data_IF_292665188073
#
_entry.id   IF_292665188073
#
_cell.length_a   1.000
_cell.length_b   1.000
_cell.length_c   1.000
_cell.angle_alpha   90.00
_cell.angle_beta   90.00
_cell.angle_gamma   90.00
#
_symmetry.space_group_name_H-M   'P 1'
#
loop_
_entity.id
_entity.type
_entity.pdbx_description
1 polymer ?
#
# COMPACT_ATOMS: atom_id res chain seq x y z
N UNK A 1 -12.27 -35.55 -45.40
CA UNK A 1 -11.43 -35.52 -44.47
C UNK A 1 -10.39 -34.64 -44.48
N UNK A 2 -10.14 -33.81 -45.59
CA UNK A 2 -9.45 -32.38 -46.30
C UNK A 2 -10.03 -31.49 -45.90
N UNK A 3 -10.93 -31.00 -45.37
CA UNK A 3 -11.50 -29.61 -45.50
C UNK A 3 -11.37 -29.57 -43.80
N UNK A 4 -11.21 -30.34 -42.84
CA UNK A 4 -11.69 -30.23 -41.30
C UNK A 4 -9.74 -29.82 -40.93
N UNK A 5 -9.13 -30.68 -41.74
CA UNK A 5 -7.64 -30.42 -41.72
C UNK A 5 -7.29 -28.80 -42.39
N UNK A 6 -8.03 -28.36 -43.26
CA UNK A 6 -7.71 -27.15 -43.84
C UNK A 6 -8.09 -25.97 -43.15
N UNK A 7 -9.45 -26.29 -42.56
CA UNK A 7 -9.94 -25.35 -41.60
C UNK A 7 -9.61 -25.22 -40.36
N UNK A 8 -8.73 -26.72 -39.57
CA UNK A 8 -7.84 -26.32 -38.61
C UNK A 8 -6.75 -25.48 -38.30
N UNK A 9 -6.11 -25.44 -40.04
CA UNK A 9 -4.82 -25.16 -40.49
C UNK A 9 -4.95 -23.21 -40.22
N UNK A 10 -6.34 -23.16 -41.16
CA UNK A 10 -6.46 -21.97 -41.35
C UNK A 10 -7.03 -20.88 -40.11
N UNK A 11 -7.64 -21.44 -38.97
CA UNK A 11 -7.76 -21.10 -37.85
C UNK A 11 -6.30 -20.94 -36.79
N UNK A 12 -5.41 -21.91 -37.38
CA UNK A 12 -4.07 -21.82 -36.71
C UNK A 12 -3.63 -21.07 -36.91
N UNK A 13 -3.32 -20.53 -38.44
CA UNK A 13 -2.54 -19.78 -39.06
C UNK A 13 -3.44 -17.54 -38.51
N UNK A 14 -4.20 -18.08 -38.12
CA UNK A 14 -4.96 -16.67 -37.58
C UNK A 14 -4.72 -16.75 -36.12
N UNK A 15 -4.58 -17.73 -35.52
CA UNK A 15 -4.98 -17.50 -33.97
C UNK A 15 -3.26 -17.13 -33.43
N UNK A 16 -2.25 -17.61 -33.68
CA UNK A 16 -1.26 -17.42 -33.58
C UNK A 16 -0.74 -16.56 -34.15
N UNK A 17 -0.86 -15.02 -35.07
CA UNK A 17 0.12 -13.97 -35.18
C UNK A 17 -0.67 -13.43 -34.04
N UNK A 18 -2.15 -12.91 -33.99
CA UNK A 18 -3.05 -12.95 -32.91
C UNK A 18 -2.65 -12.95 -31.11
N UNK A 19 -2.04 -14.46 -30.98
CA UNK A 19 -0.86 -14.49 -29.57
C UNK A 19 -0.17 -13.34 -29.14
N UNK A 20 0.15 -13.88 -30.54
CA UNK A 20 1.78 -13.17 -30.48
C UNK A 20 2.17 -11.38 -30.57
N UNK A 21 1.04 -11.15 -30.90
CA UNK A 21 0.41 -9.40 -31.05
C UNK A 21 0.22 -9.06 -29.47
N UNK A 22 -0.96 -9.69 -28.52
CA UNK A 22 -1.29 -9.57 -27.54
C UNK A 22 0.03 -9.91 -26.90
N UNK A 23 0.80 -10.43 -26.45
CA UNK A 23 2.12 -11.20 -25.35
C UNK A 23 2.42 -9.70 -25.81
N UNK A 24 3.28 -9.13 -27.18
CA UNK A 24 3.90 -8.23 -27.21
C UNK A 24 3.63 -6.54 -26.67
N UNK A 25 2.21 -6.52 -27.12
CA UNK A 25 1.09 -5.60 -26.19
C UNK A 25 1.14 -5.68 -24.72
N UNK A 26 0.99 -6.71 -23.99
CA UNK A 26 1.37 -7.05 -23.15
C UNK A 26 2.75 -6.48 -21.66
N UNK A 27 3.63 -7.04 -22.88
CA UNK A 27 5.02 -6.97 -22.21
C UNK A 27 5.13 -4.98 -22.55
N UNK A 28 5.07 -4.32 -23.59
CA UNK A 28 5.45 -2.91 -23.79
C UNK A 28 4.50 -2.18 -22.75
N UNK A 29 3.34 -2.61 -22.36
CA UNK A 29 2.40 -1.81 -21.35
C UNK A 29 3.14 -2.58 -19.84
N UNK A 30 3.07 -3.84 -19.23
CA UNK A 30 3.85 -3.89 -18.32
C UNK A 30 5.57 -3.16 -18.02
N UNK A 31 6.14 -3.01 -18.89
CA UNK A 31 7.42 -2.19 -18.71
C UNK A 31 7.49 -0.90 -18.72
N UNK A 32 5.85 -0.12 -18.89
CA UNK A 32 5.23 1.63 -18.56
C UNK A 32 4.85 1.24 -17.08
N UNK A 33 5.31 0.10 -16.13
CA UNK A 33 4.50 0.05 -14.99
C UNK A 33 5.43 -0.36 -13.98
N UNK A 34 6.66 -1.15 -14.52
CA UNK A 34 7.44 -1.26 -13.81
C UNK A 34 8.04 0.18 -12.42
N UNK A 35 8.00 -0.01 -11.58
CA UNK A 35 8.30 0.93 -10.65
C UNK A 35 9.56 1.19 -10.26
N UNK A 36 11.01 1.02 -11.17
CA UNK A 36 12.45 1.30 -11.26
C UNK A 36 12.38 2.73 -11.62
N UNK A 37 10.86 3.04 -12.70
CA UNK A 37 10.86 4.38 -13.14
C UNK A 37 10.31 5.52 -12.26
N UNK A 38 10.81 6.91 -12.54
CA UNK A 38 10.20 7.67 -11.40
C UNK A 38 9.19 8.15 -11.14
N UNK A 39 8.69 8.14 -12.78
CA UNK A 39 7.43 9.01 -13.08
C UNK A 39 6.33 8.00 -12.42
N UNK A 40 6.37 6.37 -12.90
CA UNK A 40 5.91 5.52 -12.24
C UNK A 40 5.75 5.62 -10.53
N UNK A 41 6.49 5.64 -9.99
CA UNK A 41 7.15 6.35 -8.18
C UNK A 41 6.11 7.05 -8.25
N UNK A 42 6.53 8.35 -8.79
CA UNK A 42 5.36 9.61 -8.87
C UNK A 42 3.73 9.81 -9.06
N UNK A 43 3.77 8.90 -9.78
CA UNK A 43 2.22 8.44 -9.97
C UNK A 43 1.50 8.04 -9.02
N UNK A 44 1.78 6.82 -8.36
CA UNK A 44 1.34 5.77 -7.13
C UNK A 44 1.19 7.23 -6.22
N UNK A 45 2.43 8.29 -5.64
CA UNK A 45 2.47 8.91 -4.53
C UNK A 45 1.47 9.74 -5.04
N UNK A 46 1.49 10.53 -5.85
CA UNK A 46 0.35 11.35 -6.28
C UNK A 46 -1.01 10.89 -5.99
N UNK A 47 -1.35 9.94 -6.58
CA UNK A 47 -2.71 9.43 -6.51
C UNK A 47 -2.95 9.11 -4.87
N UNK A 48 -2.40 8.08 -4.23
CA UNK A 48 -2.22 8.32 -3.02
C UNK A 48 -2.80 9.59 -1.89
N UNK A 49 -1.71 10.47 -2.29
CA UNK A 49 -2.15 11.59 -1.66
C UNK A 49 -3.16 12.83 -1.83
N UNK A 50 -3.61 12.40 -3.17
CA UNK A 50 -5.11 13.01 -3.88
C UNK A 50 -5.96 12.40 -2.71
N UNK A 51 -5.66 11.15 -2.92
CA UNK A 51 -7.19 9.99 -2.11
C UNK A 51 -6.88 10.76 -0.57
N UNK A 52 -5.99 10.57 0.20
CA UNK A 52 -5.83 10.99 1.84
C UNK A 52 -5.89 12.83 1.64
N UNK A 53 -6.34 13.62 0.98
CA UNK A 53 -6.61 14.85 1.25
C UNK A 53 -8.25 14.59 1.06
N UNK A 54 -8.83 13.82 0.36
CA UNK A 54 -9.72 13.68 -0.02
C UNK A 54 -10.59 12.94 1.16
N UNK A 55 -10.18 12.41 1.78
CA UNK A 55 -10.99 11.78 2.82
C UNK A 55 -11.94 12.29 3.39
N UNK A 56 -13.44 11.40 3.79
CA UNK A 56 -14.61 11.78 4.63
C UNK A 56 -14.84 10.74 5.74
N UNK A 57 -15.09 11.30 7.08
CA UNK A 57 -14.89 12.67 7.32
C UNK A 57 -13.37 13.77 7.21
N UNK A 58 -13.33 14.61 7.19
CA UNK A 58 -11.85 15.08 7.26
C UNK A 58 -10.46 14.66 8.15
N UNK A 59 -9.84 14.65 8.00
CA UNK A 59 -8.72 14.47 8.70
C UNK A 59 -7.46 15.48 9.34
N UNK A 60 -7.34 15.64 10.86
CA UNK A 60 -6.90 16.58 11.42
C UNK A 60 -5.37 16.13 11.35
N UNK A 61 -4.65 15.20 11.61
CA UNK A 61 -3.37 14.21 11.32
C UNK A 61 -2.91 13.52 9.88
N UNK A 62 -3.83 13.05 8.91
CA UNK A 62 -3.21 12.81 7.91
C UNK A 62 -1.94 13.18 7.18
N UNK A 63 -0.72 12.43 7.10
CA UNK A 63 0.42 12.42 6.55
C UNK A 63 0.60 12.76 5.26
N UNK A 64 1.25 13.28 4.98
CA UNK A 64 1.87 13.26 3.46
C UNK A 64 2.49 12.32 3.16
N UNK A 65 2.36 10.90 2.19
CA UNK A 65 3.27 9.99 1.88
C UNK A 65 4.13 10.17 0.82
N UNK A 66 5.32 9.80 0.91
CA UNK A 66 6.69 10.02 -0.12
C UNK A 66 6.71 8.72 -0.27
N UNK A 67 7.73 8.36 -1.60
CA UNK A 67 8.18 7.13 -2.08
C UNK A 67 9.71 6.92 -1.66
N UNK A 68 9.57 5.26 -0.83
CA UNK A 68 10.82 4.87 -0.09
C UNK A 68 11.35 3.60 -0.99
N UNK A 69 12.12 3.99 -1.39
CA UNK A 69 13.47 2.57 -2.19
C UNK A 69 13.31 1.57 -1.65
N UNK A 70 13.63 1.31 0.11
CA UNK A 70 13.72 0.06 0.81
C UNK A 70 12.42 -0.24 0.67
N UNK A 71 11.42 0.56 0.81
CA UNK A 71 9.93 -0.79 0.56
C UNK A 71 10.30 -1.07 -0.76
N UNK A 72 10.26 -0.50 -1.39
CA UNK A 72 10.06 -0.62 -2.97
C UNK A 72 10.92 -2.39 -2.94
N UNK A 73 12.26 -1.92 -2.85
CA UNK A 73 12.63 -3.19 -2.79
C UNK A 73 11.96 -4.45 -1.94
N UNK A 74 11.85 -4.58 -0.80
CA UNK A 74 10.85 -5.50 -0.29
C UNK A 74 9.73 -6.12 -0.73
N UNK A 75 8.97 -5.21 -1.60
CA UNK A 75 7.97 -4.99 -2.60
C UNK A 75 8.07 -6.21 -3.72
N UNK A 76 9.30 -5.32 -4.10
CA UNK A 76 10.01 -5.88 -5.34
C UNK A 76 10.60 -7.17 -5.36
N UNK A 77 11.04 -8.05 -3.90
CA UNK A 77 11.10 -9.36 -3.82
C UNK A 77 10.22 -10.34 -3.26
N UNK A 78 9.33 -9.65 -2.73
CA UNK A 78 7.75 -10.01 -2.28
C UNK A 78 6.92 -10.51 -3.37
N UNK A 79 6.97 -9.51 -4.18
CA UNK A 79 6.02 -9.72 -5.56
C UNK A 79 6.59 -10.73 -6.62
N UNK A 80 7.95 -11.41 -6.71
CA UNK A 80 8.82 -12.63 -7.27
C UNK A 80 7.98 -13.54 -6.62
N UNK A 81 7.59 -14.06 -6.07
CA UNK A 81 7.11 -14.98 -4.85
C UNK A 81 5.43 -15.34 -5.77
N UNK A 82 5.08 -14.87 -6.64
CA UNK A 82 3.86 -14.78 -7.25
C UNK A 82 2.80 -15.30 -6.53
N UNK A 83 2.39 -15.16 -5.26
CA UNK A 83 1.51 -15.53 -4.38
C UNK A 83 0.93 -14.70 -3.06
N UNK A 84 -0.84 -14.64 -3.48
CA UNK A 84 -1.89 -13.82 -2.75
C UNK A 84 -1.62 -13.70 -1.36
N UNK A 85 -0.80 -15.10 -0.60
CA UNK A 85 -0.83 -15.01 0.70
C UNK A 85 0.04 -13.79 1.35
N UNK A 86 -0.14 -13.76 2.73
CA UNK A 86 0.62 -12.89 3.21
C UNK A 86 1.88 -12.58 3.34
N UNK A 87 2.94 -11.53 2.87
CA UNK A 87 3.90 -11.64 3.26
C UNK A 87 4.38 -11.63 4.64
N UNK A 88 5.77 -12.28 4.99
CA UNK A 88 6.18 -12.08 6.67
C UNK A 88 6.61 -10.66 6.87
N UNK A 89 6.05 -10.26 8.37
CA UNK A 89 5.78 -8.82 8.17
C UNK A 89 7.40 -8.24 8.72
N UNK A 90 8.37 -9.55 9.08
CA UNK A 90 9.55 -9.71 9.08
C UNK A 90 10.34 -8.77 8.25
N UNK A 91 10.22 -9.67 7.13
CA UNK A 91 10.71 -9.01 5.49
C UNK A 91 9.95 -7.88 5.07
N UNK A 92 8.89 -7.07 5.77
CA UNK A 92 8.54 -5.56 5.61
C UNK A 92 9.14 -5.00 6.11
N UNK A 93 9.87 -5.03 7.18
CA UNK A 93 10.82 -4.31 8.02
C UNK A 93 11.65 -3.29 7.79
N UNK A 94 11.63 -1.95 7.63
CA UNK A 94 12.95 -0.86 7.51
C UNK A 94 13.44 -0.52 8.66
N UNK A 95 14.76 0.27 9.09
CA UNK A 95 15.17 0.20 10.26
C UNK A 95 15.13 1.00 11.30
N UNK A 96 13.76 1.89 11.32
CA UNK A 96 12.98 2.16 12.33
C UNK A 96 11.85 2.45 11.70
N UNK A 97 11.34 0.96 11.21
CA UNK A 97 9.73 1.21 11.35
C UNK A 97 9.20 -0.29 10.91
N UNK A 98 8.05 -0.81 10.72
CA UNK A 98 7.25 -1.99 10.12
C UNK A 98 6.52 -1.49 9.15
N UNK A 99 6.32 -2.17 8.15
CA UNK A 99 5.58 -1.96 6.94
C UNK A 99 4.08 -2.64 6.69
N UNK A 100 2.99 -2.16 6.09
CA UNK A 100 1.85 -2.93 6.46
C UNK A 100 2.09 -3.29 4.79
N UNK A 101 0.92 -4.15 3.88
CA UNK A 101 0.69 -4.11 3.03
C UNK A 101 -0.41 -4.24 1.93
N UNK A 102 -0.34 -3.79 0.56
CA UNK A 102 -1.71 -4.13 0.14
C UNK A 102 -1.10 -4.87 -1.49
N UNK A 103 -2.15 -5.68 -1.54
CA UNK A 103 -1.92 -6.78 -2.71
C UNK A 103 -2.90 -7.06 -3.90
N UNK A 104 -2.79 -7.11 -4.99
CA UNK A 104 -3.62 -7.10 -6.61
C UNK A 104 -3.09 -7.95 -7.15
N UNK A 105 -3.65 -9.12 -7.58
CA UNK A 105 -3.23 -10.44 -9.43
C UNK A 105 -4.44 -9.87 -9.99
N UNK A 106 -3.89 -9.59 -11.30
CA UNK A 106 -4.65 -9.42 -12.65
C UNK A 106 -4.08 -10.29 -13.75
N UNK A 107 -4.59 -10.66 -14.51
CA UNK A 107 -4.83 -11.54 -15.66
C UNK A 107 -3.78 -10.83 -17.21
N UNK A 108 -3.74 -9.51 -16.90
CA UNK A 108 -3.48 -8.41 -18.03
C UNK A 108 -2.63 -7.62 -17.30
N UNK A 109 -1.77 -6.67 -17.46
CA UNK A 109 -1.01 -5.28 -16.98
C UNK A 109 -1.69 -4.55 -16.88
N UNK A 110 -1.86 -3.50 -16.12
CA UNK A 110 -3.11 -2.24 -15.85
C UNK A 110 -2.27 -1.43 -15.30
N UNK A 111 -2.93 -0.38 -15.00
CA UNK A 111 -2.65 0.78 -14.51
C UNK A 111 -2.34 1.11 -13.31
N UNK A 112 -1.34 1.50 -12.69
CA UNK A 112 -1.19 2.06 -11.40
C UNK A 112 -2.55 2.17 -10.50
N UNK A 113 -3.01 3.30 -11.25
CA UNK A 113 -4.48 4.23 -10.69
C UNK A 113 -5.84 3.44 -10.92
N UNK A 114 -5.48 2.53 -11.95
CA UNK A 114 -6.64 1.12 -11.87
C UNK A 114 -6.84 0.20 -10.35
N UNK A 115 -5.44 -0.13 -10.36
CA UNK A 115 -5.29 -0.88 -9.03
C UNK A 115 -5.36 -0.17 -7.70
N UNK A 116 -4.64 0.82 -7.65
CA UNK A 116 -5.26 2.18 -6.69
C UNK A 116 -6.45 1.88 -6.18
N UNK A 117 -7.24 2.18 -7.71
CA UNK A 117 -8.55 2.33 -7.48
C UNK A 117 -9.73 1.22 -6.99
N UNK A 118 -9.28 -0.37 -7.35
CA UNK A 118 -9.89 -1.34 -6.62
C UNK A 118 -9.70 -1.23 -5.48
N UNK A 119 -8.39 -0.97 -4.43
CA UNK A 119 -8.04 -0.91 -3.53
C UNK A 119 -9.36 0.45 -2.44
N UNK A 120 -9.16 1.42 -3.09
CA UNK A 120 -9.71 2.31 -2.46
C UNK A 120 -11.16 2.18 -2.80
N UNK A 121 -11.77 1.34 -3.65
CA UNK A 121 -13.15 0.86 -3.93
C UNK A 121 -13.94 0.31 -2.74
N UNK A 122 -13.24 -0.38 -1.53
CA UNK A 122 -13.72 -0.92 -0.66
C UNK A 122 -14.05 0.57 0.51
N UNK A 123 -13.61 1.89 -0.05
CA UNK A 123 -14.43 2.68 0.77
C UNK A 123 -15.74 2.90 1.01
N UNK A 124 -16.51 2.01 0.04
CA UNK A 124 -18.02 1.72 -0.41
C UNK A 124 -18.68 1.10 1.04
N UNK A 125 -17.74 0.37 1.80
CA UNK A 125 -18.11 -0.29 3.00
C UNK A 125 -17.89 -0.60 3.92
N UNK A 126 -16.67 0.98 4.11
CA UNK A 126 -16.59 1.77 5.10
C UNK A 126 -17.13 2.76 6.04
N UNK A 127 -17.62 2.53 7.00
CA UNK A 127 -18.22 4.11 8.05
C UNK A 127 -17.28 4.94 8.90
N UNK A 128 -16.63 5.61 9.07
CA UNK A 128 -15.99 5.82 10.07
C UNK A 128 -16.26 6.09 11.20
N UNK A 129 -15.33 5.43 12.21
CA UNK A 129 -15.86 5.14 13.72
C UNK A 129 -17.00 3.92 14.18
N UNK A 130 -17.11 2.90 13.15
CA UNK A 130 -17.89 1.54 12.80
C UNK A 130 -16.73 1.16 12.32
N UNK A 131 -16.96 -0.31 13.81
CA UNK A 131 -15.91 -1.49 13.06
C UNK A 131 -16.86 -1.93 11.71
N UNK A 132 -15.87 -2.86 10.93
CA UNK A 132 -16.14 -3.25 9.78
C UNK A 132 -16.98 -4.90 9.59
N UNK A 133 -17.63 -4.77 8.82
CA UNK A 133 -18.04 -5.74 8.59
C UNK A 133 -17.11 -7.08 9.00
N UNK A 134 -18.29 -8.39 9.84
CA UNK A 134 -18.05 -9.74 10.35
C UNK A 134 -17.75 -10.84 8.98
N UNK A 135 -18.88 -10.09 7.80
CA UNK A 135 -18.73 -10.63 6.68
C UNK A 135 -17.38 -10.42 6.10
N UNK A 136 -16.50 -12.26 5.77
CA UNK A 136 -15.82 -12.43 5.30
C UNK A 136 -15.47 -11.76 4.03
N UNK A 137 -16.57 -12.02 2.98
CA UNK A 137 -16.95 -11.06 1.62
C UNK A 137 -16.67 -10.11 1.57
N UNK A 138 -16.42 -8.92 2.98
CA UNK A 138 -16.55 -7.47 3.20
C UNK A 138 -15.10 -7.00 3.69
N UNK A 139 -14.32 -6.79 2.55
CA UNK A 139 -12.78 -6.10 3.01
C UNK A 139 -12.98 -4.47 3.46
N UNK A 140 -12.40 -3.91 4.13
CA UNK A 140 -11.90 -2.37 4.23
C UNK A 140 -10.59 -2.18 4.51
N UNK A 141 -9.44 -3.32 3.98
CA UNK A 141 -8.42 -3.30 4.84
C UNK A 141 -7.60 -2.44 3.96
N UNK A 142 -7.66 -2.47 2.34
CA UNK A 142 -6.65 -1.80 1.46
C UNK A 142 -7.11 -0.46 1.44
N UNK A 143 -8.48 -0.01 1.26
CA UNK A 143 -9.22 1.44 1.34
C UNK A 143 -8.12 2.30 3.11
N UNK A 144 -8.35 1.25 4.19
CA UNK A 144 -7.84 2.27 5.39
C UNK A 144 -6.74 1.57 5.41
N UNK A 145 -5.93 1.35 4.83
CA UNK A 145 -4.35 1.05 4.61
C UNK A 145 -4.01 2.41 4.08
N UNK A 146 -4.91 2.77 2.75
CA UNK A 146 -4.41 4.04 2.30
C UNK A 146 -4.63 5.19 2.48
N UNK A 147 -5.70 5.42 3.25
CA UNK A 147 -5.74 6.44 4.39
C UNK A 147 -5.62 6.23 5.61
N UNK A 148 -4.29 5.48 6.17
CA UNK A 148 -4.17 5.50 7.43
C UNK A 148 -3.17 6.27 7.88
N UNK A 149 -3.34 7.44 8.54
CA UNK A 149 -2.84 8.45 8.78
C UNK A 149 -1.45 8.34 9.33
N UNK A 150 -0.61 7.64 9.90
CA UNK A 150 0.52 7.55 10.30
C UNK A 150 1.41 6.80 8.73
N UNK A 151 0.92 6.59 8.13
CA UNK A 151 1.73 5.70 6.68
C UNK A 151 2.39 7.00 5.80
N UNK A 152 3.21 7.44 5.93
CA UNK A 152 3.88 8.58 5.59
C UNK A 152 4.91 7.26 4.04
N UNK A 153 5.54 7.09 4.86
CA UNK A 153 6.59 5.98 3.08
C UNK A 153 5.36 5.09 2.67
N UNK A 154 5.40 4.91 1.20
CA UNK A 154 4.95 4.17 0.11
C UNK A 154 6.19 3.01 -0.61
N UNK A 155 6.17 2.20 -0.98
CA UNK A 155 6.97 1.66 -1.99
C UNK A 155 6.32 0.07 -2.52
N UNK A 156 6.27 0.00 -4.03
CA UNK A 156 5.59 -0.83 -4.84
C UNK A 156 6.14 -1.08 -5.68
N UNK A 157 6.04 -2.35 -5.99
CA UNK A 157 6.35 -3.34 -7.22
C UNK A 157 5.08 -4.40 -8.02
N UNK A 158 5.62 -4.34 -9.24
CA UNK A 158 5.22 -5.34 -9.94
C UNK A 158 5.83 -6.35 -10.44
N UNK A 159 5.23 -7.81 -10.77
CA UNK A 159 5.80 -9.14 -10.74
C UNK A 159 5.13 -9.22 -11.99
N UNK A 160 5.92 -10.28 -12.60
CA UNK A 160 4.84 -10.84 -14.07
C UNK A 160 4.70 -12.67 -13.54
N UNK A 161 3.73 -12.98 -13.59
CA UNK A 161 3.35 -14.16 -12.92
C UNK A 161 3.20 -15.73 -13.88
N UNK A 162 3.18 -16.73 -13.02
CA UNK A 162 2.39 -17.64 -14.01
C UNK A 162 1.57 -18.53 -13.46
N UNK A 163 0.34 -18.52 -13.42
CA UNK A 163 -1.15 -19.32 -12.86
C UNK A 163 -1.38 -20.02 -13.73
N UNK A 164 -1.08 -21.55 -13.32
CA UNK A 164 -1.85 -23.01 -14.22
C UNK A 164 -1.97 -22.54 -15.88
N UNK A 165 -0.28 -22.12 -15.70
CA UNK A 165 -0.11 -21.91 -17.34
C UNK A 165 -0.48 -20.57 -18.21
N UNK A 166 -1.49 -19.46 -17.40
CA UNK A 166 -2.16 -18.33 -17.89
C UNK A 166 -1.20 -17.45 -17.21
N UNK A 167 -0.83 -15.92 -17.65
CA UNK A 167 -0.32 -15.14 -17.19
C UNK A 167 -1.08 -14.01 -16.47
N UNK A 168 0.07 -13.79 -15.53
CA UNK A 168 -0.18 -12.85 -13.99
C UNK A 168 0.61 -11.70 -13.80
N UNK A 169 -0.18 -10.88 -13.24
CA UNK A 169 0.83 -9.75 -12.79
C UNK A 169 0.55 -9.80 -11.28
N UNK A 170 1.36 -9.29 -10.73
CA UNK A 170 0.97 -9.14 -8.70
C UNK A 170 1.61 -7.84 -8.57
N UNK A 171 0.82 -7.09 -8.24
CA UNK A 171 1.19 -6.17 -7.95
C UNK A 171 1.24 -5.91 -6.40
N UNK A 172 2.07 -5.15 -5.66
CA UNK A 172 2.27 -5.48 -4.32
C UNK A 172 2.81 -3.36 -3.95
N UNK A 173 2.32 -2.84 -2.69
CA UNK A 173 2.54 -1.71 -2.16
C UNK A 173 2.81 -2.02 -0.69
N UNK A 174 4.33 -2.07 0.14
CA UNK A 174 4.17 -1.78 0.98
C UNK A 174 4.47 -0.57 1.31
N UNK A 175 3.51 -0.23 3.22
CA UNK A 175 2.86 1.40 3.86
C UNK A 175 3.83 1.08 5.20
N UNK A 176 4.49 2.30 5.73
CA UNK A 176 5.11 3.05 6.87
C UNK A 176 4.78 4.02 7.04
N UNK A 177 4.82 4.02 8.42
CA UNK A 177 4.41 2.76 9.57
C UNK A 177 3.37 2.19 8.96
N UNK A 178 3.18 0.79 9.29
CA UNK A 178 2.02 0.01 9.05
C UNK A 178 0.90 0.51 9.84
N UNK A 179 0.20 0.53 9.06
CA UNK A 179 -2.00 0.56 9.16
C UNK A 179 -2.51 0.01 9.94
N UNK A 180 -3.94 -0.28 9.67
CA UNK A 180 -5.28 -1.58 10.35
C UNK A 180 -4.38 -2.01 11.55
N UNK A 181 -3.65 -1.42 12.70
CA UNK A 181 -4.04 -1.47 14.08
C UNK A 181 -5.38 -2.16 14.32
N UNK A 182 -5.45 -3.87 14.91
CA UNK A 182 -6.64 -4.05 14.80
C UNK A 182 -7.60 -3.59 15.87
N UNK A 183 -6.91 -2.60 16.90
CA UNK A 183 -7.81 -1.96 17.94
C UNK A 183 -8.32 -0.61 17.37
N UNK A 184 -7.77 0.27 16.06
CA UNK A 184 -7.87 2.04 16.17
C UNK A 184 -8.39 1.36 14.72
N UNK A 185 -8.44 0.32 13.72
CA UNK A 185 -9.27 0.67 12.34
C UNK A 185 -9.80 0.95 12.20
N UNK A 186 -10.91 0.83 12.90
CA UNK A 186 -12.43 1.45 12.63
C UNK A 186 -12.34 3.55 12.27
N UNK A 187 -11.40 3.82 12.65
CA UNK A 187 -10.36 5.35 13.02
C UNK A 187 -8.97 5.42 12.18
N UNK A 188 -8.68 5.08 11.07
CA UNK A 188 -7.49 5.42 10.16
C UNK A 188 -7.14 6.09 10.41
N UNK A 189 -7.48 7.68 10.89
CA UNK A 189 -7.11 8.87 10.91
C UNK A 189 -7.76 9.63 11.94
N UNK A 190 -7.26 10.86 12.48
CA UNK A 190 -8.01 11.60 13.27
C UNK A 190 -9.00 12.12 12.56
N UNK A 191 -10.53 12.23 12.87
CA UNK A 191 -11.44 13.37 12.41
C UNK A 191 -11.35 14.82 12.88
N UNK A 192 -10.81 15.50 12.10
CA UNK A 192 -10.84 16.79 11.97
C UNK A 192 -10.86 18.30 11.08
N UNK A 193 -10.63 19.26 11.88
CA UNK A 193 -10.33 20.12 10.33
C UNK A 193 -8.88 19.91 10.01
N UNK A 194 -8.81 19.64 8.74
CA UNK A 194 -7.13 19.46 8.18
C UNK A 194 -6.08 20.15 8.62
N UNK A 195 -4.83 19.36 8.68
CA UNK A 195 -4.04 19.88 9.49
C UNK A 195 -3.87 20.73 11.33
N UNK A 196 -5.19 20.44 11.51
CA UNK A 196 -5.40 20.99 12.57
C UNK A 196 -4.10 20.44 13.52
N UNK A 197 -3.82 19.23 13.63
CA UNK A 197 -2.72 18.56 14.52
C UNK A 197 -1.53 18.49 13.88
N UNK A 198 -0.96 19.67 12.90
CA UNK A 198 -0.06 20.23 12.36
C UNK A 198 -0.08 21.73 12.10
N UNK A 199 -0.14 22.30 12.78
CA UNK A 199 -0.60 23.63 12.00
C UNK A 199 0.45 24.18 11.28
N UNK A 200 2.03 23.72 11.95
CA UNK A 200 2.77 24.45 11.06
C UNK A 200 3.95 23.93 9.58
N UNK A 201 3.28 22.53 10.06
CA UNK A 201 3.51 21.18 8.82
C UNK A 201 2.48 21.13 7.76
N UNK A 202 1.94 21.72 7.39
CA UNK A 202 0.68 20.97 6.56
C UNK A 202 1.43 21.66 4.56
N UNK A 203 0.98 21.16 3.94
CA UNK A 203 0.58 20.90 2.73
C UNK A 203 -0.38 20.51 1.60
N UNK A 204 -1.07 21.25 1.62
CA UNK A 204 -2.12 21.62 1.09
C UNK A 204 -3.06 19.91 1.30
N UNK A 205 -3.92 20.26 2.52
CA UNK A 205 -4.70 19.40 3.46
C UNK A 205 -3.79 17.98 4.80
N UNK A 206 -2.62 17.97 4.33
CA UNK A 206 -1.94 16.97 4.45
C UNK A 206 -0.51 17.54 5.50
N UNK A 207 -0.05 16.94 6.60
CA UNK A 207 1.08 16.98 7.52
C UNK A 207 2.69 16.45 6.93
N UNK A 208 3.23 17.38 7.13
CA UNK A 208 4.36 17.00 6.97
C UNK A 208 5.47 16.57 7.59
N UNK A 209 5.38 16.69 8.91
CA UNK A 209 5.92 16.52 10.52
C UNK A 209 5.98 15.09 10.70
N UNK A 210 6.18 13.86 9.78
CA UNK A 210 5.85 12.12 10.49
C UNK A 210 7.23 12.18 11.51
N UNK A 211 6.97 11.45 12.96
CA UNK A 211 7.51 10.79 13.45
C UNK A 211 8.08 9.56 12.76
N UNK A 212 9.58 9.82 12.70
CA UNK A 212 10.60 8.78 12.14
C UNK A 212 10.88 7.21 12.84
N UNK A 213 10.71 7.82 14.32
CA UNK A 213 10.81 6.85 15.20
C UNK A 213 9.80 6.02 15.33
N UNK A 214 9.64 4.51 15.64
CA UNK A 214 8.93 3.96 16.01
C UNK A 214 8.45 3.41 17.14
N UNK A 215 7.78 2.87 17.70
CA UNK A 215 7.40 2.48 19.34
C UNK A 215 7.25 0.79 18.72
N UNK A 216 8.23 0.32 19.70
CA UNK A 216 7.94 -1.51 19.43
C UNK A 216 7.16 -2.24 20.45
N UNK A 217 6.96 -0.85 21.25
CA UNK A 217 5.51 -1.78 22.27
C UNK A 217 4.07 -1.10 22.13
N UNK A 218 3.21 -1.52 22.25
CA UNK A 218 1.89 -0.71 22.45
C UNK A 218 1.76 0.12 23.51
N UNK A 219 1.93 0.08 24.59
CA UNK A 219 1.47 0.31 26.06
C UNK A 219 2.74 1.36 26.12
N UNK A 220 3.40 2.12 25.22
CA UNK A 220 4.75 2.86 25.07
C UNK A 220 4.24 4.22 26.02
N UNK A 221 2.94 4.76 25.94
CA UNK A 221 1.92 6.02 26.71
C UNK A 221 2.51 5.95 27.97
N UNK A 222 1.98 4.49 28.93
CA UNK A 222 1.98 4.39 29.79
C UNK A 222 3.23 4.07 30.82
N UNK A 223 3.89 3.28 29.71
CA UNK A 223 5.55 2.60 30.38
C UNK A 223 6.25 3.89 30.01
N UNK A 224 6.59 5.10 29.44
CA UNK A 224 6.56 6.37 29.43
C UNK A 224 6.53 6.80 30.85
N UNK A 225 5.27 7.00 30.98
CA UNK A 225 4.53 7.92 32.32
C UNK A 225 4.92 7.23 33.84
N UNK A 226 5.06 6.35 33.91
CA UNK A 226 5.62 5.51 34.91
C UNK A 226 7.16 5.52 35.17
N UNK A 227 8.30 5.52 34.18
CA UNK A 227 9.27 4.71 34.28
C UNK A 227 10.65 6.04 33.50
N UNK A 228 9.97 7.36 32.82
CA UNK A 228 10.47 8.20 31.72
C UNK A 228 11.02 7.51 30.88
N UNK A 229 11.84 8.44 29.99
CA UNK A 229 12.31 8.10 28.83
C UNK A 229 13.81 7.48 29.23
N UNK A 230 14.30 7.99 30.31
CA UNK A 230 15.74 7.79 30.68
C UNK A 230 15.60 6.25 31.10
N UNK A 231 14.60 5.79 31.09
CA UNK A 231 14.56 4.34 31.76
C UNK A 231 15.30 3.11 30.92
N UNK A 232 15.45 2.39 30.89
CA UNK A 232 16.71 1.22 30.09
C UNK A 232 15.02 0.71 28.96
N UNK A 233 14.26 0.09 29.46
CA UNK A 233 12.84 -0.21 28.41
C UNK A 233 12.78 0.64 27.66
N UNK A 234 11.55 1.88 28.42
CA UNK A 234 11.09 2.75 27.15
C UNK A 234 12.19 3.52 26.23
N UNK A 235 13.36 3.97 26.47
CA UNK A 235 14.23 4.67 26.15
C UNK A 235 15.27 3.22 24.80
N UNK A 236 14.88 1.89 24.71
CA UNK A 236 15.29 1.24 23.95
C UNK A 236 14.09 1.13 22.66
N UNK A 237 12.59 0.91 23.69
CA UNK A 237 11.52 0.49 22.83
C UNK A 237 10.02 0.96 22.87
N UNK A 238 10.40 2.49 23.42
CA UNK A 238 8.88 3.55 22.69
C UNK A 238 9.68 4.86 22.37
N UNK A 239 10.96 4.52 21.29
CA UNK A 239 11.65 5.90 20.55
C UNK A 239 11.08 6.71 20.35
N UNK A 240 9.41 6.29 19.45
CA UNK A 240 8.69 7.57 19.10
C UNK A 240 7.81 8.56 20.28
N UNK A 241 7.46 7.81 21.26
CA UNK A 241 6.75 8.34 22.17
C UNK A 241 7.85 9.07 23.08
N UNK A 242 9.13 8.94 23.27
CA UNK A 242 10.26 9.28 24.18
C UNK A 242 11.04 10.41 22.90
N UNK A 243 10.44 10.43 21.00
CA UNK A 243 11.45 11.29 20.75
C UNK A 243 11.09 12.81 19.72
N UNK A 244 9.82 12.03 19.81
CA UNK A 244 8.77 13.10 19.20
C UNK A 244 7.48 13.47 19.68
N UNK A 245 7.61 15.04 19.87
CA UNK A 245 7.27 15.77 21.02
C UNK A 245 6.12 16.67 19.96
N UNK A 246 6.00 16.38 18.88
CA UNK A 246 5.41 17.48 17.95
C UNK A 246 4.86 16.93 16.38
N UNK A 247 5.71 15.65 15.99
CA UNK A 247 5.80 14.90 14.90
C UNK A 247 4.13 14.33 15.50
N UNK A 248 3.53 13.37 13.74
CA UNK A 248 2.81 12.86 13.83
C UNK A 248 3.16 11.18 14.12
N UNK A 249 2.44 10.52 15.26
CA UNK A 249 3.06 9.24 15.12
C UNK A 249 1.73 8.20 15.46
#
# INVERSE_FOLDING_TARGET
MEIKHLLFLVAAACLLPVLSMKRKSAKKLFNKLVTDLPNVQQEIVNIHNTLRRGVVPPASNMLKMSWSEEAAQNAKIFSRYCDMTESNPLERRLPNTFCGENRNMTSYPVSWSSVIGVWYSESKYFRYGLWPSTDDDISTDRYTQIVWATSYLIGCAIAPCRHKGSPRYFYVCHYCHEGNDPETKHEPYKKGVPCEACPNNCEDKLCTNPCIYYDEYTDCSLEVRFLGCNHSTPRMFCKATCLCDTEIK
#
